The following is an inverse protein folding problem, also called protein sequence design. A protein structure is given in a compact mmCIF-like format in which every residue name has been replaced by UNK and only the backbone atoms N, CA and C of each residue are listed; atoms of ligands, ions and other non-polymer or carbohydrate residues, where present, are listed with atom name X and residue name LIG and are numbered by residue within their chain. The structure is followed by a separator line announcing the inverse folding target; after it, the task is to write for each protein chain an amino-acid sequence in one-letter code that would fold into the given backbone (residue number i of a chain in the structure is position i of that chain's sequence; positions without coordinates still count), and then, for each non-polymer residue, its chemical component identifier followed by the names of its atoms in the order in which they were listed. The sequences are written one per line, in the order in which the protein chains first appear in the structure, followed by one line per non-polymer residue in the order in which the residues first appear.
data_IF_350895178887
#
_entry.id   IF_350895178887
#
_cell.length_a   1.000
_cell.length_b   1.000
_cell.length_c   1.000
_cell.angle_alpha   90.00
_cell.angle_beta   90.00
_cell.angle_gamma   90.00
#
_symmetry.space_group_name_H-M   'P 1'
#
loop_
_entity.id
_entity.type
_entity.pdbx_description
1 polymer ?
#
# COMPACT_ATOMS: atom_id res chain seq x y z
N UNK A 1 -70.86 57.14 59.72
CA UNK A 1 -69.71 56.15 60.57
C UNK A 1 -70.14 54.36 60.50
N UNK A 2 -70.60 54.10 60.34
CA UNK A 2 -72.19 52.50 60.81
C UNK A 2 -71.72 51.89 59.54
N UNK A 3 -71.69 52.09 58.39
CA UNK A 3 -71.52 51.21 57.22
C UNK A 3 -70.54 50.61 56.99
N UNK A 4 -69.36 51.03 57.34
CA UNK A 4 -68.12 50.50 56.76
C UNK A 4 -67.49 49.36 57.93
N UNK A 5 -68.18 49.38 58.87
CA UNK A 5 -68.11 48.38 60.02
C UNK A 5 -68.52 46.78 59.68
N UNK A 6 -70.29 47.13 58.86
CA UNK A 6 -70.88 46.35 58.53
C UNK A 6 -70.33 45.65 56.96
N UNK A 7 -70.19 46.45 56.48
CA UNK A 7 -69.22 45.62 55.37
C UNK A 7 -67.20 44.95 55.20
N UNK A 8 -66.99 45.96 56.42
CA UNK A 8 -65.68 44.56 56.88
C UNK A 8 -66.24 43.87 57.20
N UNK A 9 -67.00 43.43 58.63
CA UNK A 9 -67.98 42.39 58.92
C UNK A 9 -68.46 41.23 57.76
N UNK A 10 -69.22 41.55 57.15
CA UNK A 10 -69.29 40.95 55.95
C UNK A 10 -68.57 40.17 55.20
N UNK A 11 -67.29 40.46 54.88
CA UNK A 11 -66.04 40.49 54.10
C UNK A 11 -65.19 39.60 55.09
N UNK A 12 -65.20 39.32 56.20
CA UNK A 12 -64.34 38.37 57.36
C UNK A 12 -65.34 37.57 57.53
N UNK A 13 -66.70 37.24 57.15
CA UNK A 13 -67.73 36.21 57.77
C UNK A 13 -67.49 35.60 56.79
N UNK A 14 -66.65 34.45 56.44
CA UNK A 14 -66.77 32.99 55.77
C UNK A 14 -65.42 33.06 55.03
N UNK A 15 -64.53 33.97 55.33
CA UNK A 15 -62.87 34.11 55.28
C UNK A 15 -62.61 32.71 55.64
N UNK A 16 -62.05 31.37 55.39
CA UNK A 16 -62.15 30.37 56.38
C UNK A 16 -60.95 30.75 57.14
N UNK A 17 -61.02 30.84 58.76
CA UNK A 17 -59.31 30.95 59.30
C UNK A 17 -58.65 29.93 58.62
N UNK A 18 -57.60 30.16 58.04
CA UNK A 18 -56.46 29.73 57.37
C UNK A 18 -55.34 29.85 58.74
N UNK A 19 -55.60 29.16 59.53
CA UNK A 19 -55.22 28.37 60.68
C UNK A 19 -54.04 27.52 60.48
N UNK A 20 -52.99 27.50 59.20
CA UNK A 20 -52.04 26.78 58.89
C UNK A 20 -50.91 27.80 59.31
N UNK A 21 -51.02 28.28 60.97
CA UNK A 21 -50.14 28.67 61.64
C UNK A 21 -49.20 27.88 61.32
N UNK A 22 -47.83 27.87 61.46
CA UNK A 22 -46.74 27.02 61.06
C UNK A 22 -45.96 26.60 62.65
N UNK A 23 -46.88 26.23 63.16
CA UNK A 23 -46.45 26.00 64.77
C UNK A 23 -45.25 24.93 64.13
N UNK A 24 -44.59 24.82 65.31
CA UNK A 24 -43.65 23.54 66.03
C UNK A 24 -43.80 22.20 65.34
N UNK A 25 -45.35 22.44 66.47
CA UNK A 25 -45.73 20.70 66.12
C UNK A 25 -46.42 20.35 64.69
N UNK A 26 -46.73 21.10 64.03
CA UNK A 26 -47.38 20.70 62.16
C UNK A 26 -46.17 20.40 61.89
N UNK A 27 -45.26 21.07 62.01
CA UNK A 27 -43.82 21.02 61.20
C UNK A 27 -42.64 19.58 61.49
N UNK A 28 -43.31 19.14 62.99
CA UNK A 28 -42.37 17.91 63.12
C UNK A 28 -43.67 16.95 62.62
N UNK A 29 -44.65 16.69 62.88
CA UNK A 29 -45.73 15.94 62.31
C UNK A 29 -46.07 15.56 60.50
N UNK A 30 -45.14 17.24 59.66
CA UNK A 30 -45.07 16.87 58.31
C UNK A 30 -43.77 16.13 57.75
N UNK A 31 -42.22 16.48 59.13
CA UNK A 31 -41.75 16.07 58.88
C UNK A 31 -41.45 14.35 58.85
N UNK A 32 -42.53 13.88 60.47
CA UNK A 32 -42.21 12.34 60.11
C UNK A 32 -43.43 11.62 59.41
N UNK A 33 -44.29 12.53 58.88
CA UNK A 33 -45.05 12.21 57.52
C UNK A 33 -44.33 12.03 56.50
N UNK A 34 -43.19 12.69 55.99
CA UNK A 34 -42.53 12.38 55.16
C UNK A 34 -41.39 11.62 54.93
N UNK A 35 -40.79 11.62 56.03
CA UNK A 35 -40.11 10.22 56.83
C UNK A 35 -40.67 8.99 56.63
N UNK A 36 -41.68 8.67 56.98
CA UNK A 36 -42.45 7.44 57.14
C UNK A 36 -42.82 7.11 55.26
N UNK A 37 -43.29 8.22 54.88
CA UNK A 37 -43.82 8.06 53.26
C UNK A 37 -43.26 7.39 52.61
N UNK A 38 -44.18 5.77 52.34
CA UNK A 38 -44.14 5.02 51.32
C UNK A 38 -43.29 4.97 49.74
N UNK A 39 -44.19 6.21 49.15
CA UNK A 39 -43.75 6.92 48.26
C UNK A 39 -42.42 7.56 47.99
N UNK A 40 -42.09 7.82 49.44
CA UNK A 40 -40.81 8.68 48.67
C UNK A 40 -39.59 8.12 49.60
N UNK A 41 -40.06 6.48 50.21
CA UNK A 41 -39.36 5.53 50.46
C UNK A 41 -38.46 4.79 49.03
N UNK A 42 -40.35 4.44 48.39
CA UNK A 42 -39.70 3.47 47.27
C UNK A 42 -38.92 4.30 45.77
N UNK A 43 -39.09 6.19 45.76
CA UNK A 43 -38.82 6.83 44.93
C UNK A 43 -36.97 6.71 45.04
N UNK A 44 -37.26 6.90 46.49
CA UNK A 44 -35.20 7.35 46.75
C UNK A 44 -34.82 5.46 46.76
N UNK A 45 -35.70 4.59 46.61
CA UNK A 45 -35.33 3.01 46.40
C UNK A 45 -34.86 2.65 45.08
N UNK A 46 -35.39 3.61 44.08
CA UNK A 46 -35.50 3.07 42.45
C UNK A 46 -34.33 4.23 42.18
N UNK A 47 -34.27 5.20 42.65
CA UNK A 47 -32.94 6.11 42.19
C UNK A 47 -31.68 5.41 43.16
N UNK A 48 -31.84 5.19 44.10
CA UNK A 48 -30.54 4.17 45.31
C UNK A 48 -30.49 3.06 44.09
N UNK A 49 -31.18 2.28 43.48
CA UNK A 49 -30.68 1.27 42.62
C UNK A 49 -29.78 1.72 41.40
N UNK A 50 -29.97 2.65 41.07
CA UNK A 50 -29.56 3.42 39.57
C UNK A 50 -27.88 3.76 39.70
N UNK A 51 -27.50 4.09 41.22
CA UNK A 51 -26.53 4.54 41.50
C UNK A 51 -25.73 2.96 41.45
N UNK A 52 -25.23 2.68 40.48
CA UNK A 52 -24.19 1.68 40.98
C UNK A 52 -22.97 2.56 40.28
N UNK A 53 -21.72 2.27 41.51
CA UNK A 53 -20.79 2.20 41.55
C UNK A 53 -19.56 1.18 40.78
N UNK A 54 -19.34 1.91 39.03
CA UNK A 54 -18.89 0.91 38.00
C UNK A 54 -17.60 1.28 38.57
N UNK A 55 -16.47 0.81 38.03
CA UNK A 55 -15.10 1.08 38.49
C UNK A 55 -14.31 1.14 36.76
N UNK A 56 -14.09 1.78 36.35
CA UNK A 56 -13.75 2.24 34.91
C UNK A 56 -12.57 1.49 34.48
N UNK A 57 -12.05 0.70 35.04
CA UNK A 57 -10.68 -0.48 35.14
C UNK A 57 -10.89 -1.75 35.24
N UNK A 58 -12.62 -2.55 35.40
CA UNK A 58 -12.83 -3.16 35.75
C UNK A 58 -12.63 -3.86 34.25
N UNK A 59 -12.21 -5.21 34.13
CA UNK A 59 -11.54 -6.13 33.22
C UNK A 59 -12.83 -6.07 32.01
N UNK A 60 -13.93 -6.33 32.27
CA UNK A 60 -14.97 -6.20 31.70
C UNK A 60 -15.02 -5.22 30.63
N UNK A 61 -14.71 -3.96 31.26
CA UNK A 61 -14.93 -2.49 30.10
C UNK A 61 -13.86 -2.19 29.55
N UNK A 62 -12.45 -2.49 29.99
CA UNK A 62 -11.41 -2.63 29.45
C UNK A 62 -11.46 -3.71 28.06
N UNK A 63 -11.95 -4.36 28.47
CA UNK A 63 -12.31 -5.64 27.03
C UNK A 63 -12.92 -5.07 26.50
N UNK A 64 -14.36 -4.86 26.68
CA UNK A 64 -15.42 -4.21 25.75
C UNK A 64 -14.88 -2.98 24.92
N UNK A 65 -14.09 -2.16 25.81
CA UNK A 65 -13.42 -0.94 25.07
C UNK A 65 -12.54 -1.88 24.04
N UNK A 66 -11.24 -2.34 24.56
CA UNK A 66 -11.04 -2.99 23.31
C UNK A 66 -11.48 -3.67 21.99
N UNK A 67 -12.31 -4.48 22.23
CA UNK A 67 -13.03 -4.92 21.46
C UNK A 67 -13.93 -4.13 20.52
N UNK A 68 -14.11 -3.14 21.30
CA UNK A 68 -15.14 -2.09 20.38
C UNK A 68 -14.06 -1.02 19.49
N UNK A 69 -12.83 -1.20 20.00
CA UNK A 69 -11.74 -0.09 19.18
C UNK A 69 -11.11 -1.37 17.89
N UNK A 70 -11.04 -2.61 17.90
CA UNK A 70 -10.66 -3.73 17.17
C UNK A 70 -11.58 -3.87 15.92
N UNK A 71 -13.06 -3.80 16.35
CA UNK A 71 -13.74 -4.00 15.02
C UNK A 71 -14.00 -2.30 14.69
N UNK A 72 -13.82 -1.03 15.10
CA UNK A 72 -13.98 0.07 14.38
C UNK A 72 -13.63 -0.38 12.94
N UNK A 73 -14.30 0.32 12.60
CA UNK A 73 -14.43 -0.03 10.98
C UNK A 73 -13.52 1.96 10.73
N UNK A 74 -13.52 2.80 11.70
CA UNK A 74 -13.01 3.99 11.10
C UNK A 74 -10.88 4.04 11.27
N UNK A 75 -10.95 3.51 12.35
CA UNK A 75 -10.03 2.60 13.18
C UNK A 75 -8.78 1.87 11.73
N UNK A 76 -9.90 1.00 11.30
CA UNK A 76 -9.45 0.08 10.33
C UNK A 76 -8.90 1.17 8.72
N UNK A 77 -10.13 1.73 8.88
CA UNK A 77 -9.50 2.82 7.80
C UNK A 77 -8.54 3.48 7.63
N UNK A 78 -8.36 4.48 8.54
CA UNK A 78 -7.33 4.97 8.96
C UNK A 78 -6.32 4.15 8.85
N UNK A 79 -6.02 3.48 9.53
CA UNK A 79 -4.29 2.20 9.78
C UNK A 79 -4.03 1.86 8.22
N UNK A 80 -5.49 1.73 7.42
CA UNK A 80 -4.90 0.98 6.08
C UNK A 80 -4.71 2.42 5.18
N UNK A 81 -5.33 3.33 5.48
CA UNK A 81 -4.72 4.66 4.86
C UNK A 81 -2.81 5.15 5.17
N UNK A 82 -2.95 4.88 6.41
CA UNK A 82 -1.38 5.29 6.81
C UNK A 82 -0.61 3.93 6.70
N UNK A 83 -0.88 3.25 6.18
CA UNK A 83 0.24 1.73 5.62
C UNK A 83 0.25 1.12 4.48
N UNK A 84 -0.81 1.53 3.45
CA UNK A 84 -0.96 1.27 2.10
C UNK A 84 0.29 1.98 1.84
N UNK A 85 0.85 2.50 2.04
CA UNK A 85 2.28 3.09 1.06
C UNK A 85 3.56 2.99 1.63
N UNK A 86 3.18 1.94 2.56
CA UNK A 86 4.42 0.94 3.41
C UNK A 86 4.71 -0.46 2.62
N UNK A 87 3.03 -1.15 2.29
CA UNK A 87 3.59 -1.97 1.24
C UNK A 87 3.79 -2.03 -0.01
N UNK A 88 4.35 -1.57 -0.12
CA UNK A 88 4.82 -1.74 -2.09
C UNK A 88 6.08 -2.02 -1.91
N UNK A 89 6.33 -3.29 -3.18
CA UNK A 89 7.11 -4.10 -3.28
C UNK A 89 8.56 -3.31 -3.42
N UNK A 90 9.49 -3.67 -2.82
CA UNK A 90 10.71 -3.27 -3.31
C UNK A 90 11.31 -2.60 -4.73
N UNK A 91 11.67 -1.50 -4.51
CA UNK A 91 11.58 -0.99 -6.35
C UNK A 91 12.96 -2.06 -7.09
N UNK A 92 13.65 -2.56 -6.73
CA UNK A 92 14.40 -3.80 -7.51
C UNK A 92 13.12 -5.12 -7.18
N UNK A 93 12.63 -5.06 -7.03
CA UNK A 93 11.58 -6.39 -7.46
C UNK A 93 11.65 -6.95 -8.53
N UNK A 94 11.37 -8.15 -8.44
CA UNK A 94 11.94 -8.46 -10.74
C UNK A 94 10.77 -8.26 -11.13
N UNK A 95 9.55 -8.26 -10.59
CA UNK A 95 7.97 -8.30 -11.01
C UNK A 95 7.48 -6.77 -10.91
N UNK A 96 8.14 -6.02 -10.24
CA UNK A 96 7.73 -4.26 -10.77
C UNK A 96 8.93 -3.98 -11.76
N UNK A 97 10.04 -4.63 -12.03
CA UNK A 97 10.80 -4.30 -12.83
C UNK A 97 11.09 -4.68 -13.97
N UNK A 98 9.57 -5.99 -14.05
CA UNK A 98 9.11 -6.53 -15.58
C UNK A 98 7.79 -5.89 -15.92
N UNK A 99 7.39 -5.32 -15.01
CA UNK A 99 5.90 -4.76 -15.48
C UNK A 99 6.63 -3.44 -16.11
N UNK A 100 7.41 -3.01 -15.55
CA UNK A 100 8.33 -1.67 -16.04
C UNK A 100 9.13 -1.95 -17.43
N UNK A 101 9.52 -2.75 -17.50
CA UNK A 101 10.12 -2.95 -19.54
C UNK A 101 8.62 -3.70 -20.06
N UNK A 102 7.99 -4.17 -19.61
CA UNK A 102 6.11 -4.21 -20.47
C UNK A 102 6.10 -3.22 -20.50
N UNK A 103 5.57 -2.24 -19.43
CA UNK A 103 4.72 -1.47 -20.37
C UNK A 103 5.61 -0.60 -20.87
N UNK A 104 7.13 0.16 -21.03
CA UNK A 104 7.89 0.49 -21.97
C UNK A 104 7.68 -0.07 -22.96
N UNK A 105 7.72 -1.57 -23.41
CA UNK A 105 7.68 -2.31 -24.55
C UNK A 105 6.21 -1.67 -25.30
N UNK A 106 4.94 -2.01 -24.84
CA UNK A 106 3.90 -1.69 -24.92
C UNK A 106 3.34 -0.46 -25.15
N UNK A 107 4.33 0.76 -25.08
CA UNK A 107 4.10 1.83 -24.82
C UNK A 107 3.65 2.42 -26.15
N UNK A 108 3.00 2.81 -26.77
CA UNK A 108 2.36 3.32 -28.15
C UNK A 108 3.33 4.50 -28.80
N UNK A 109 3.61 5.55 -27.23
CA UNK A 109 4.28 6.62 -27.29
C UNK A 109 5.68 6.50 -27.99
N UNK A 110 5.76 5.41 -27.39
CA UNK A 110 7.65 5.01 -27.54
C UNK A 110 7.10 4.28 -28.60
N UNK A 111 6.56 3.61 -29.36
CA UNK A 111 6.35 3.01 -31.00
C UNK A 111 6.31 3.92 -31.66
N UNK A 112 5.45 4.66 -31.38
CA UNK A 112 5.33 5.86 -32.20
C UNK A 112 6.64 6.77 -32.94
N UNK A 113 7.40 6.84 -31.65
CA UNK A 113 8.71 7.78 -31.82
C UNK A 113 10.09 7.01 -32.49
N UNK A 114 10.02 5.66 -32.13
CA UNK A 114 10.83 4.96 -32.83
C UNK A 114 10.63 4.78 -34.26
N UNK A 115 9.08 4.69 -34.92
CA UNK A 115 9.03 4.27 -35.83
C UNK A 115 9.17 5.88 -36.83
N UNK A 116 9.13 7.29 -36.37
CA UNK A 116 8.77 8.23 -36.64
C UNK A 116 10.99 8.22 -36.92
N UNK A 117 11.46 7.98 -35.93
CA UNK A 117 13.05 7.78 -36.33
C UNK A 117 13.44 6.77 -36.97
N UNK A 118 12.84 5.88 -37.57
CA UNK A 118 13.26 4.79 -38.58
C UNK A 118 12.84 5.41 -39.69
N UNK A 119 11.46 6.16 -39.89
CA UNK A 119 11.57 6.64 -41.77
C UNK A 119 12.87 7.61 -41.39
N UNK A 120 13.23 8.01 -41.10
CA UNK A 120 14.60 9.31 -41.88
C UNK A 120 15.70 7.83 -41.81
N UNK A 121 15.95 6.83 -41.58
CA UNK A 121 16.70 6.06 -41.82
C UNK A 121 16.96 5.66 -42.98
N UNK A 122 17.50 6.14 -44.32
CA UNK A 122 17.37 5.29 -45.45
C UNK A 122 18.94 4.54 -45.71
N UNK A 123 18.93 3.70 -46.06
CA UNK A 123 20.07 2.77 -46.43
C UNK A 123 20.37 2.80 -48.21
N UNK A 124 21.68 3.06 -48.55
CA UNK A 124 21.42 2.68 -49.97
C UNK A 124 21.62 1.05 -50.23
N UNK A 125 20.68 0.53 -50.93
CA UNK A 125 20.40 -0.49 -51.31
C UNK A 125 22.02 -1.56 -51.12
N UNK A 126 23.33 -1.00 -51.56
CA UNK A 126 24.46 -1.25 -51.51
C UNK A 126 24.92 -1.83 -49.93
N UNK A 127 24.46 -1.19 -48.82
CA UNK A 127 25.07 -1.05 -47.60
C UNK A 127 23.67 -1.25 -46.90
N UNK A 128 22.85 -2.14 -46.92
CA UNK A 128 21.76 -2.52 -46.32
C UNK A 128 22.39 -3.01 -45.69
N UNK A 129 21.97 -3.54 -43.80
CA UNK A 129 21.71 -4.50 -42.59
C UNK A 129 22.22 -5.68 -43.13
N UNK A 130 20.59 -6.07 -44.17
CA UNK A 130 20.94 -7.46 -44.52
C UNK A 130 21.81 -7.91 -44.95
N UNK A 131 22.39 -6.78 -46.01
CA UNK A 131 24.27 -7.78 -46.70
C UNK A 131 25.07 -7.11 -45.98
N UNK A 132 24.82 -6.23 -44.85
CA UNK A 132 26.32 -6.04 -43.93
C UNK A 132 26.51 -7.39 -43.17
N UNK A 133 24.77 -8.12 -42.36
CA UNK A 133 24.68 -9.10 -41.91
C UNK A 133 25.34 -10.42 -42.91
N UNK A 134 24.88 -10.46 -43.59
CA UNK A 134 25.60 -12.06 -44.71
C UNK A 134 26.97 -11.75 -44.80
N UNK A 135 27.39 -10.59 -45.22
CA UNK A 135 28.93 -10.64 -45.64
C UNK A 135 29.46 -10.79 -44.02
N UNK A 136 29.08 -10.37 -42.83
CA UNK A 136 29.49 -10.98 -41.48
C UNK A 136 29.14 -12.03 -41.62
N UNK A 137 28.40 -12.89 -42.02
CA UNK A 137 28.19 -14.20 -41.62
C UNK A 137 29.12 -15.05 -42.75
N UNK A 138 29.09 -15.00 -43.63
CA UNK A 138 30.26 -15.68 -44.88
C UNK A 138 31.60 -15.32 -44.40
N UNK A 139 31.77 -13.89 -43.70
CA UNK A 139 33.34 -13.69 -43.54
C UNK A 139 33.71 -14.53 -42.01
N UNK A 140 32.59 -14.78 -41.01
CA UNK A 140 32.58 -15.91 -39.91
C UNK A 140 32.95 -17.02 -40.21
N UNK A 141 32.09 -17.23 -41.60
CA UNK A 141 31.93 -18.68 -42.08
C UNK A 141 33.48 -19.01 -42.97
N UNK A 142 33.84 -18.28 -43.30
CA UNK A 142 35.21 -18.23 -44.34
C UNK A 142 35.93 -18.70 -43.36
N UNK A 143 36.59 -19.61 -43.81
CA UNK A 143 38.24 -20.59 -43.56
C UNK A 143 39.07 -19.75 -43.72
N UNK A 144 39.08 -18.38 -44.22
CA UNK A 144 40.14 -17.63 -44.58
C UNK A 144 40.61 -17.03 -43.65
N UNK A 145 39.39 -16.57 -42.38
CA UNK A 145 39.93 -16.36 -41.16
C UNK A 145 40.70 -17.54 -40.28
N UNK A 146 39.94 -18.92 -40.02
CA UNK A 146 40.68 -19.48 -39.95
C UNK A 146 42.74 -20.68 -39.87
N UNK A 147 42.41 -20.20 -41.28
CA UNK A 147 43.78 -20.06 -41.87
C UNK A 147 44.70 -19.73 -41.79
N UNK A 148 44.14 -18.05 -41.68
CA UNK A 148 45.06 -16.89 -41.73
C UNK A 148 46.24 -17.26 -40.73
N UNK A 149 46.11 -17.77 -39.82
CA UNK A 149 47.18 -18.23 -38.80
C UNK A 149 47.80 -19.06 -38.95
N UNK A 150 47.44 -20.19 -39.42
CA UNK A 150 48.44 -21.19 -40.23
C UNK A 150 49.20 -20.37 -40.76
N UNK A 151 48.96 -19.86 -42.50
CA UNK A 151 49.82 -19.42 -43.40
C UNK A 151 50.82 -18.47 -43.08
N UNK A 152 50.68 -17.61 -41.55
CA UNK A 152 51.40 -16.82 -40.85
C UNK A 152 52.37 -17.37 -40.52
N UNK A 153 51.73 -18.43 -39.71
CA UNK A 153 53.36 -19.68 -39.18
C UNK A 153 54.01 -20.47 -40.14
N UNK A 154 53.25 -20.95 -41.55
CA UNK A 154 53.91 -21.46 -42.22
C UNK A 154 55.13 -20.51 -43.10
N UNK A 155 54.48 -19.05 -43.46
CA UNK A 155 55.41 -18.19 -44.09
C UNK A 155 56.71 -17.80 -43.09
N UNK A 156 56.62 -17.91 -41.79
CA UNK A 156 57.97 -18.02 -40.28
C UNK A 156 58.78 -19.32 -40.99
N UNK A 157 58.68 -20.33 -41.52
CA UNK A 157 59.12 -21.62 -41.61
C UNK A 157 60.05 -21.73 -43.20
N UNK A 158 61.21 -21.73 -42.91
CA UNK A 158 61.85 -21.80 -44.05
C UNK A 158 62.05 -23.05 -44.73
N UNK A 159 61.55 -23.60 -45.50
CA UNK A 159 61.97 -25.02 -46.13
C UNK A 159 63.57 -24.96 -46.04
N UNK A 160 64.10 -26.28 -45.14
CA UNK A 160 65.23 -27.09 -45.52
C UNK A 160 65.31 -27.56 -47.05
N UNK A 161 66.59 -26.82 -47.68
CA UNK A 161 66.90 -27.24 -49.10
C UNK A 161 66.85 -28.94 -48.93
N UNK A 162 66.18 -29.55 -49.81
CA UNK A 162 66.35 -31.26 -49.81
C UNK A 162 67.79 -31.90 -49.92
N UNK A 163 68.18 -32.28 -49.25
CA UNK A 163 69.24 -33.76 -49.38
C UNK A 163 69.59 -34.06 -50.75
N UNK A 164 70.96 -33.84 -51.30
CA UNK A 164 71.43 -34.51 -52.38
C UNK A 164 70.83 -35.60 -53.11
N UNK A 165 70.43 -36.87 -52.51
CA UNK A 165 69.72 -37.94 -52.52
C UNK A 165 68.43 -37.82 -52.88
N UNK A 166 67.85 -36.68 -52.76
CA UNK A 166 66.15 -36.70 -52.47
C UNK A 166 65.79 -36.03 -54.20
N UNK A 167 67.12 -34.72 -54.36
CA UNK A 167 67.22 -34.21 -55.82
C UNK A 167 67.29 -35.32 -56.89
N UNK A 168 68.66 -35.87 -56.14
CA UNK A 168 68.58 -37.12 -57.16
C UNK A 168 67.70 -37.81 -58.02
N UNK A 169 66.92 -38.29 -56.92
CA UNK A 169 65.95 -39.52 -56.57
C UNK A 169 64.77 -38.81 -57.79
N UNK A 170 64.34 -37.31 -57.53
CA UNK A 170 63.39 -36.92 -58.39
C UNK A 170 63.50 -36.58 -59.53
N UNK A 171 64.94 -36.32 -59.94
CA UNK A 171 65.71 -35.89 -61.11
C UNK A 171 65.57 -37.15 -61.90
N UNK A 172 66.14 -38.66 -61.51
CA UNK A 172 65.61 -39.49 -62.12
C UNK A 172 64.09 -40.16 -62.26
N UNK A 173 63.36 -40.16 -61.62
CA UNK A 173 61.88 -40.10 -61.29
C UNK A 173 61.12 -38.95 -62.74
N UNK A 174 61.35 -37.72 -63.11
CA UNK A 174 61.29 -37.10 -63.58
C UNK A 174 61.86 -37.50 -65.08
N UNK A 175 62.79 -38.72 -65.16
CA UNK A 175 63.61 -38.84 -65.89
C UNK A 175 63.11 -40.01 -66.83
N UNK A 176 62.59 -40.68 -65.90
CA UNK A 176 61.83 -42.20 -66.84
C UNK A 176 60.35 -41.94 -66.80
N UNK A 177 59.35 -40.82 -66.19
CA UNK A 177 58.02 -40.05 -66.94
C UNK A 177 58.31 -39.54 -68.20
N UNK A 178 59.20 -39.38 -68.99
CA UNK A 178 59.33 -39.35 -70.38
C UNK A 178 59.15 -40.05 -71.55
#
# INVERSE_FOLDING_TARGET
FQNKYKENYEKAKGQPYAITSDTPELRRIKKVQDQLSEVKYRMDGDVAKTICHVDEKAKDIEHAKKVSQQVSKVLYKQNWEDTKDKYLLPPDAPELVQAIKNTAMFSKKLYTEDWEADKGLFYPYNDSPELRRVAQAQKALSDIAYKKGLTEQQTQFTCLPDPPDVEFAKKVTNQVSK
#
